data_IF_994063227866
#
_entry.id   IF_994063227866
#
_cell.length_a   1.000
_cell.length_b   1.000
_cell.length_c   1.000
_cell.angle_alpha   90.00
_cell.angle_beta   90.00
_cell.angle_gamma   90.00
#
_symmetry.space_group_name_H-M   'P 1'
#
loop_
_entity.id
_entity.type
_entity.pdbx_description
1 polymer ?
#
# COMPACT_ATOMS: atom_id res chain seq x y z
N UNK A 1 66.38 27.53 24.85
CA UNK A 1 65.26 27.21 25.51
C UNK A 1 63.35 28.66 24.99
N UNK A 2 64.23 29.22 24.49
CA UNK A 2 63.25 30.34 23.94
C UNK A 2 62.48 29.75 22.75
N UNK A 3 62.58 29.00 21.82
CA UNK A 3 62.00 28.36 21.17
C UNK A 3 61.24 27.65 20.81
N UNK A 4 60.84 26.95 22.39
CA UNK A 4 59.87 25.76 22.88
C UNK A 4 58.60 26.69 23.28
N UNK A 5 58.39 27.93 23.31
CA UNK A 5 57.69 28.86 23.74
C UNK A 5 56.65 28.72 22.43
N UNK A 6 56.95 28.99 21.24
CA UNK A 6 56.36 29.21 19.55
C UNK A 6 56.10 27.69 19.17
N UNK A 7 57.15 26.78 19.37
CA UNK A 7 56.13 25.43 19.52
C UNK A 7 54.55 24.88 19.80
N UNK A 8 54.57 25.33 21.44
CA UNK A 8 53.53 24.90 21.67
C UNK A 8 52.49 25.77 21.72
N UNK A 9 52.78 27.22 21.18
CA UNK A 9 51.36 28.21 20.52
C UNK A 9 50.83 27.50 19.28
N UNK A 10 51.83 27.13 18.35
CA UNK A 10 51.91 26.60 16.77
C UNK A 10 51.03 24.91 17.82
N UNK A 11 51.84 24.36 18.10
CA UNK A 11 50.68 23.11 18.19
C UNK A 11 48.73 23.71 18.72
N UNK A 12 48.82 24.79 19.69
CA UNK A 12 47.35 24.51 19.98
C UNK A 12 46.73 25.28 18.92
N UNK A 13 47.39 26.12 17.97
CA UNK A 13 46.94 26.66 16.61
C UNK A 13 46.18 25.68 16.16
N UNK A 14 46.53 24.49 15.84
CA UNK A 14 46.45 23.51 14.66
C UNK A 14 45.22 22.82 15.55
N UNK A 15 45.28 22.51 16.82
CA UNK A 15 44.13 21.88 17.77
C UNK A 15 43.11 22.52 17.51
N UNK A 16 42.68 24.33 17.33
CA UNK A 16 41.81 24.52 17.39
C UNK A 16 41.26 24.28 15.76
N UNK A 17 42.01 24.14 14.56
CA UNK A 17 41.41 24.53 13.04
C UNK A 17 40.87 23.06 13.00
N UNK A 18 41.05 22.40 13.68
CA UNK A 18 39.90 20.80 13.40
C UNK A 18 39.16 20.36 13.73
N UNK A 19 38.21 21.67 14.27
CA UNK A 19 36.69 21.71 14.47
C UNK A 19 36.32 22.67 13.78
N UNK A 20 36.02 21.76 12.28
CA UNK A 20 35.68 22.00 11.02
C UNK A 20 34.29 20.52 11.44
N UNK A 21 33.38 20.85 11.32
CA UNK A 21 31.78 19.95 11.76
C UNK A 21 32.31 19.32 10.34
N UNK A 22 32.80 18.09 10.23
CA UNK A 22 32.69 17.48 8.94
C UNK A 22 31.21 17.40 8.23
N UNK A 23 31.25 18.02 7.37
CA UNK A 23 30.31 17.72 6.65
C UNK A 23 29.53 16.47 5.69
N UNK A 24 28.86 15.92 6.76
CA UNK A 24 27.75 14.87 6.83
C UNK A 24 27.69 15.01 5.45
N UNK A 25 28.01 13.96 4.88
CA UNK A 25 27.84 13.34 3.39
C UNK A 25 26.31 13.08 3.28
N UNK A 26 25.57 13.17 4.51
CA UNK A 26 24.33 12.57 4.53
C UNK A 26 23.25 13.94 4.56
N UNK A 27 21.88 14.21 3.98
CA UNK A 27 21.63 15.17 3.71
C UNK A 27 20.58 15.22 5.14
N UNK A 28 20.59 16.38 5.68
CA UNK A 28 19.99 16.10 7.00
C UNK A 28 18.43 15.76 7.23
N UNK A 29 18.06 15.78 8.19
CA UNK A 29 16.41 15.01 7.83
C UNK A 29 15.46 16.07 7.37
N UNK A 30 16.20 17.53 7.70
CA UNK A 30 15.28 18.90 7.54
C UNK A 30 15.46 19.15 5.98
N UNK A 31 16.26 18.72 5.46
CA UNK A 31 16.90 18.92 3.97
C UNK A 31 16.38 17.91 3.07
N UNK A 32 16.20 16.46 3.71
CA UNK A 32 15.30 15.42 2.56
C UNK A 32 13.69 15.93 2.45
N UNK A 33 13.81 15.55 1.10
CA UNK A 33 12.19 15.51 0.81
C UNK A 33 11.11 14.71 1.28
N UNK A 34 10.45 14.88 2.47
CA UNK A 34 9.56 14.19 3.25
C UNK A 34 8.35 13.77 2.31
N UNK A 35 8.05 12.28 2.22
CA UNK A 35 6.74 11.54 1.65
C UNK A 35 5.76 11.72 2.68
N UNK A 36 4.40 11.23 1.59
CA UNK A 36 3.36 10.17 2.68
C UNK A 36 3.29 9.14 2.24
N UNK A 37 2.49 8.37 3.39
CA UNK A 37 2.05 7.09 3.13
C UNK A 37 0.71 6.71 3.70
N UNK A 38 -0.19 5.93 3.51
CA UNK A 38 -1.27 5.56 4.17
C UNK A 38 -1.09 4.44 4.87
N UNK A 39 -1.38 4.12 6.58
CA UNK A 39 -1.28 3.36 6.89
C UNK A 39 -2.46 2.51 7.23
N UNK A 40 -2.34 0.96 7.21
CA UNK A 40 -3.21 0.25 7.33
C UNK A 40 -3.92 0.44 9.01
N UNK A 41 -4.70 0.46 9.11
CA UNK A 41 -5.47 0.18 10.48
C UNK A 41 -6.37 -0.88 9.93
N UNK A 42 -7.16 -1.85 8.97
CA UNK A 42 -7.45 -3.04 8.84
C UNK A 42 -8.32 -3.17 7.97
N UNK A 43 -8.43 -4.32 7.22
CA UNK A 43 -9.13 -4.84 6.05
C UNK A 43 -9.57 -5.97 6.17
N UNK A 44 -10.90 -6.10 5.62
CA UNK A 44 -11.34 -7.76 5.15
C UNK A 44 -12.28 -7.71 3.87
N UNK A 45 -13.17 -8.82 3.73
CA UNK A 45 -13.28 -8.96 3.10
C UNK A 45 -13.21 -9.78 1.84
N UNK A 46 -14.01 -10.77 0.41
CA UNK A 46 -13.24 -11.82 -0.31
C UNK A 46 -14.39 -11.26 -1.48
N UNK A 47 -13.57 -11.62 -2.43
CA UNK A 47 -14.00 -11.57 -3.74
C UNK A 47 -15.07 -13.27 -3.95
N UNK A 48 -16.34 -13.41 -4.06
CA UNK A 48 -16.96 -14.45 -4.14
C UNK A 48 -17.55 -14.23 -5.60
N UNK A 49 -17.48 -15.77 -6.39
CA UNK A 49 -17.97 -15.65 -8.16
C UNK A 49 -19.11 -15.71 -7.65
N UNK A 50 -19.94 -16.46 -6.59
CA UNK A 50 -21.20 -16.63 -6.94
C UNK A 50 -21.81 -15.27 -6.03
N UNK A 51 -21.12 -13.74 -5.66
CA UNK A 51 -21.91 -12.98 -5.22
C UNK A 51 -20.83 -12.01 -5.67
N UNK A 52 -20.75 -11.41 -6.86
CA UNK A 52 -20.10 -10.55 -7.57
C UNK A 52 -21.03 -9.09 -6.92
N UNK A 53 -21.53 -8.68 -6.98
CA UNK A 53 -22.54 -7.61 -6.37
C UNK A 53 -22.22 -7.62 -4.49
N UNK A 54 -22.36 -8.64 -4.38
CA UNK A 54 -22.29 -8.26 -2.55
C UNK A 54 -20.74 -8.41 -1.90
N UNK A 55 -19.91 -8.52 -3.00
CA UNK A 55 -18.60 -9.19 -2.86
C UNK A 55 -17.44 -7.50 -2.79
N UNK A 56 -16.76 -6.95 -1.72
CA UNK A 56 -16.37 -6.32 -1.13
C UNK A 56 -14.84 -6.34 -1.03
N UNK A 57 -13.77 -5.38 -0.80
CA UNK A 57 -12.72 -5.55 0.42
C UNK A 57 -13.28 -4.04 1.16
N UNK A 58 -13.34 -3.94 2.10
CA UNK A 58 -14.00 -2.96 3.25
C UNK A 58 -12.24 -3.02 4.20
N UNK A 59 -12.28 -1.54 4.25
CA UNK A 59 -10.92 -1.14 5.11
C UNK A 59 -10.69 0.06 5.49
N UNK A 60 -10.19 0.73 6.25
CA UNK A 60 -9.85 1.88 7.21
C UNK A 60 -8.54 2.45 6.95
N UNK A 61 -7.53 3.56 6.48
CA UNK A 61 -6.12 3.82 6.17
C UNK A 61 -6.56 5.28 7.46
N UNK A 62 -5.24 5.50 7.72
CA UNK A 62 -4.72 7.05 8.35
C UNK A 62 -3.61 7.50 7.67
N UNK A 63 -3.21 8.80 7.11
CA UNK A 63 -2.44 9.07 6.79
C UNK A 63 -1.48 9.79 7.47
N UNK A 64 0.16 9.55 6.96
CA UNK A 64 1.39 10.13 7.69
C UNK A 64 1.68 10.81 6.73
N UNK A 65 2.20 12.42 6.74
CA UNK A 65 3.45 13.21 6.43
C UNK A 65 3.89 13.89 6.83
N UNK A 66 5.18 14.51 7.04
CA UNK A 66 5.64 15.86 8.01
C UNK A 66 4.59 16.94 8.58
N UNK A 67 3.47 16.35 8.42
CA UNK A 67 2.16 17.48 8.98
C UNK A 67 0.86 17.11 9.48
N UNK A 68 1.23 15.54 10.12
CA UNK A 68 0.25 15.00 10.62
C UNK A 68 -0.68 14.38 9.54
N UNK A 69 -0.58 14.21 8.44
CA UNK A 69 -1.18 13.77 7.11
C UNK A 69 -2.33 14.72 6.75
N UNK A 70 -1.94 15.77 7.21
CA UNK A 70 -2.63 17.30 6.31
C UNK A 70 -2.52 17.65 5.33
N UNK A 71 -1.20 17.27 4.73
CA UNK A 71 -0.82 17.64 3.09
C UNK A 71 -1.61 16.81 2.24
N UNK A 72 -1.79 15.62 2.55
CA UNK A 72 -2.34 14.93 1.44
C UNK A 72 -4.18 15.54 1.27
N UNK A 73 -3.86 15.35 -0.23
CA UNK A 73 -5.36 15.87 -0.89
C UNK A 73 -5.90 14.46 -1.72
N UNK A 74 -5.09 13.60 -1.88
CA UNK A 74 -6.39 12.31 -2.15
C UNK A 74 -5.34 10.95 -2.01
N UNK A 75 -6.58 10.17 -1.79
CA UNK A 75 -6.08 8.68 -2.27
C UNK A 75 -7.10 7.75 -3.11
N UNK A 76 -5.97 7.48 -3.84
CA UNK A 76 -6.71 7.17 -5.07
C UNK A 76 -6.39 5.27 -5.12
N UNK A 77 -7.41 4.52 -6.08
CA UNK A 77 -6.89 3.02 -6.28
C UNK A 77 -7.18 2.87 -7.92
N UNK A 78 -6.66 1.76 -8.37
CA UNK A 78 -5.93 1.22 -9.49
C UNK A 78 -6.76 -0.02 -9.49
N UNK A 79 -7.52 -0.60 -10.47
CA UNK A 79 -7.64 -1.92 -10.40
C UNK A 79 -6.70 -2.24 -11.53
N UNK A 80 -6.02 -3.87 -11.62
CA UNK A 80 -5.52 -4.71 -12.31
C UNK A 80 -6.13 -6.29 -12.58
N UNK A 81 -6.58 -6.99 -13.91
CA UNK A 81 -7.10 -7.99 -13.72
C UNK A 81 -6.09 -9.28 -13.90
N UNK A 82 -5.78 -10.38 -12.95
CA UNK A 82 -4.74 -11.56 -13.50
C UNK A 82 -5.72 -12.38 -13.92
N UNK A 83 -5.40 -13.04 -14.78
CA UNK A 83 -6.44 -14.34 -15.51
C UNK A 83 -5.95 -15.77 -14.92
N UNK A 84 -5.21 -15.67 -13.65
CA UNK A 84 -4.40 -16.83 -12.73
C UNK A 84 -5.79 -18.26 -12.96
N UNK A 85 -7.07 -18.03 -12.76
CA UNK A 85 -7.78 -18.92 -13.19
C UNK A 85 -8.25 -19.42 -14.53
N UNK A 86 -7.67 -18.49 -15.57
CA UNK A 86 -7.89 -18.59 -16.60
C UNK A 86 -9.47 -17.91 -17.25
N UNK A 87 -10.16 -17.09 -16.64
CA UNK A 87 -10.86 -16.26 -16.93
C UNK A 87 -10.49 -15.01 -18.53
N UNK A 88 -11.39 -14.79 -18.64
CA UNK A 88 -10.60 -13.48 -19.78
C UNK A 88 -10.10 -13.84 -20.86
N UNK A 89 -10.55 -15.70 -21.11
CA UNK A 89 -9.54 -16.61 -22.03
C UNK A 89 -8.21 -16.45 -21.80
N UNK A 90 -7.90 -16.05 -20.74
CA UNK A 90 -6.44 -16.36 -20.02
C UNK A 90 -5.76 -14.84 -20.23
N UNK A 91 -6.54 -13.81 -20.65
CA UNK A 91 -5.63 -12.68 -20.70
C UNK A 91 -5.83 -11.13 -19.72
N UNK A 92 -4.93 -10.94 -19.03
CA UNK A 92 -4.44 -10.28 -17.97
C UNK A 92 -4.86 -8.95 -18.79
N UNK A 93 -5.65 -7.98 -17.75
CA UNK A 93 -6.02 -6.54 -18.31
C UNK A 93 -5.33 -5.22 -17.60
N UNK A 94 -4.49 -4.80 -18.30
CA UNK A 94 -4.00 -3.78 -17.61
C UNK A 94 -4.36 -2.83 -16.79
N UNK A 95 -3.65 -1.98 -15.51
CA UNK A 95 -4.42 -1.30 -14.49
C UNK A 95 -5.05 0.01 -15.05
N UNK A 96 -6.17 0.26 -14.65
CA UNK A 96 -7.31 1.09 -14.64
C UNK A 96 -7.60 1.80 -13.41
N UNK A 97 -7.89 3.04 -13.61
CA UNK A 97 -8.95 3.98 -12.20
C UNK A 97 -9.80 2.98 -11.92
N UNK A 98 -9.69 3.12 -10.49
CA UNK A 98 -11.46 1.91 -9.72
C UNK A 98 -11.78 3.16 -9.38
N UNK A 99 -11.17 4.00 -7.68
CA UNK A 99 -11.95 4.87 -7.09
C UNK A 99 -10.71 5.83 -6.64
N UNK A 100 -11.41 7.44 -6.29
CA UNK A 100 -10.67 8.36 -5.36
C UNK A 100 -11.13 8.92 -4.45
N UNK A 101 -10.83 8.96 -3.29
CA UNK A 101 -11.34 9.76 -1.84
C UNK A 101 -10.23 11.05 -1.82
N UNK A 102 -11.06 12.24 -1.91
CA UNK A 102 -10.39 13.13 -1.16
C UNK A 102 -10.57 13.96 -0.11
N UNK A 103 -9.64 14.39 0.19
CA UNK A 103 -9.39 15.74 1.80
C UNK A 103 -10.66 15.74 2.52
N UNK A 104 -11.48 16.39 1.40
CA UNK A 104 -13.45 16.45 1.88
C UNK A 104 -14.10 15.44 2.99
N UNK A 105 -13.34 14.24 2.20
CA UNK A 105 -13.79 13.12 2.54
C UNK A 105 -13.36 12.53 3.97
N UNK A 106 -12.00 12.93 4.00
CA UNK A 106 -11.25 12.37 5.60
C UNK A 106 -11.78 13.13 6.86
N UNK A 107 -11.87 12.27 7.87
CA UNK A 107 -12.03 12.05 9.16
C UNK A 107 -10.91 11.77 10.09
N UNK A 108 -10.79 12.28 11.25
CA UNK A 108 -9.84 12.16 12.44
C UNK A 108 -10.28 10.71 12.56
N UNK A 109 -8.92 9.82 12.42
CA UNK A 109 -8.96 8.34 13.11
C UNK A 109 -9.40 8.60 14.73
N UNK A 110 -9.57 6.96 14.96
CA UNK A 110 -9.70 7.06 16.37
C UNK A 110 -8.43 6.34 16.95
N UNK A 111 -7.34 6.51 16.53
CA UNK A 111 -5.68 6.43 17.07
C UNK A 111 -5.32 7.59 17.80
N UNK A 112 -4.28 7.26 18.40
CA UNK A 112 -3.51 8.20 18.88
C UNK A 112 -1.99 8.07 18.67
N UNK A 113 -1.83 9.44 18.40
CA UNK A 113 -2.25 10.78 18.21
C UNK A 113 -3.35 10.46 16.73
N UNK A 114 -4.18 11.53 16.32
CA UNK A 114 -5.78 11.36 15.95
C UNK A 114 -5.50 12.02 14.34
N UNK A 115 -5.49 11.48 13.40
CA UNK A 115 -4.41 12.01 12.02
C UNK A 115 -5.85 11.68 10.96
N UNK A 116 -5.73 12.40 9.80
CA UNK A 116 -7.02 12.32 8.48
C UNK A 116 -6.70 10.60 8.23
N UNK A 117 -8.17 9.91 8.50
CA UNK A 117 -8.21 8.89 7.51
C UNK A 117 -9.58 8.87 7.20
N UNK A 118 -9.82 8.03 5.83
CA UNK A 118 -10.58 7.44 5.38
C UNK A 118 -10.85 6.00 5.70
N UNK A 119 -12.43 5.80 5.38
CA UNK A 119 -12.86 4.15 5.51
C UNK A 119 -13.18 3.93 3.80
N UNK A 120 -12.84 2.94 3.17
CA UNK A 120 -13.08 2.71 1.97
C UNK A 120 -13.58 1.37 1.58
N UNK A 121 -14.46 1.14 0.12
CA UNK A 121 -15.10 -0.29 -0.47
C UNK A 121 -14.62 -0.33 -1.26
N UNK A 122 -14.16 -1.28 -2.09
CA UNK A 122 -13.65 -1.95 -3.43
C UNK A 122 -14.63 -2.96 -3.84
N UNK A 123 -15.91 -2.51 -4.67
CA UNK A 123 -16.79 -3.68 -5.06
C UNK A 123 -16.34 -4.51 -5.69
N UNK A 124 -16.19 -5.75 -5.74
CA UNK A 124 -16.06 -6.48 -6.82
C UNK A 124 -16.73 -6.27 -8.51
N UNK A 125 -17.90 -6.19 -8.03
CA UNK A 125 -19.03 -5.17 -9.01
C UNK A 125 -17.95 -3.90 -10.43
N UNK A 126 -18.03 -3.03 -9.00
CA UNK A 126 -17.14 -1.45 -9.45
C UNK A 126 -15.73 -1.67 -10.11
N UNK A 127 -15.10 -3.51 -9.55
CA UNK A 127 -14.04 -3.95 -10.25
C UNK A 127 -14.38 -3.95 -11.47
N UNK A 128 -14.90 -4.91 -11.61
CA UNK A 128 -15.72 -5.82 -13.14
C UNK A 128 -15.57 -4.24 -14.13
N UNK A 129 -16.73 -3.60 -13.51
CA UNK A 129 -17.07 -2.46 -14.23
C UNK A 129 -16.03 -1.54 -14.95
N UNK A 130 -14.96 -1.21 -14.32
CA UNK A 130 -13.94 -0.35 -14.51
C UNK A 130 -13.15 -0.94 -15.58
N UNK A 131 -12.96 -2.10 -15.20
CA UNK A 131 -12.22 -3.21 -16.60
C UNK A 131 -13.00 -3.69 -17.78
N UNK A 132 -14.03 -3.00 -17.72
CA UNK A 132 -15.11 -3.45 -18.80
C UNK A 132 -15.17 -5.51 -18.89
N UNK A 133 -15.29 -5.92 -17.75
CA UNK A 133 -15.55 -7.56 -17.65
C UNK A 133 -16.72 -7.41 -17.21
N UNK A 134 -17.65 -8.61 -17.72
CA UNK A 134 -18.49 -9.39 -16.68
C UNK A 134 -18.35 -9.89 -15.83
N UNK A 135 -18.93 -10.66 -14.86
CA UNK A 135 -19.10 -11.94 -14.36
C UNK A 135 -18.72 -13.17 -14.74
N UNK A 136 -19.45 -13.35 -16.10
CA UNK A 136 -19.00 -14.61 -17.19
C UNK A 136 -17.64 -14.31 -17.29
N UNK A 137 -16.80 -13.51 -17.36
CA UNK A 137 -15.11 -13.54 -18.11
C UNK A 137 -14.54 -13.36 -16.61
N UNK A 138 -14.46 -14.06 -15.53
CA UNK A 138 -13.85 -14.45 -14.28
C UNK A 138 -14.21 -15.65 -13.69
N UNK A 139 -13.41 -16.27 -13.58
CA UNK A 139 -13.56 -18.10 -12.76
C UNK A 139 -12.68 -17.59 -11.41
N UNK A 140 -13.20 -18.40 -10.77
CA UNK A 140 -12.04 -18.86 -9.39
C UNK A 140 -10.35 -19.13 -9.45
N UNK A 141 -9.91 -18.20 -8.63
CA UNK A 141 -8.62 -18.11 -8.97
C UNK A 141 -7.82 -17.25 -9.56
N UNK A 142 -9.25 -16.81 -10.33
CA UNK A 142 -8.56 -15.03 -11.02
C UNK A 142 -7.63 -14.40 -9.89
N UNK A 143 -7.14 -13.16 -9.77
CA UNK A 143 -6.51 -12.45 -8.96
C UNK A 143 -7.29 -10.62 -9.46
N UNK A 144 -7.55 -10.04 -8.72
CA UNK A 144 -7.85 -8.38 -8.95
C UNK A 144 -6.46 -8.03 -8.12
N UNK A 145 -5.96 -7.09 -8.57
CA UNK A 145 -4.69 -6.13 -8.30
C UNK A 145 -5.14 -4.91 -7.90
N UNK A 146 -5.44 -4.51 -6.83
CA UNK A 146 -5.71 -3.05 -6.27
C UNK A 146 -4.52 -2.72 -5.80
N UNK A 147 -4.04 -1.26 -6.42
CA UNK A 147 -3.02 -0.68 -6.00
C UNK A 147 -3.66 0.76 -5.35
N UNK A 148 -3.30 1.18 -4.13
CA UNK A 148 -3.26 2.77 -3.96
C UNK A 148 -1.68 3.65 -3.96
N UNK A 149 -2.46 5.01 -4.30
CA UNK A 149 -1.60 6.04 -4.46
C UNK A 149 -1.89 6.92 -3.21
N UNK A 150 -1.51 7.48 -2.40
CA UNK A 150 -1.51 8.96 -2.02
C UNK A 150 -1.10 10.01 -2.26
N UNK A 151 -1.64 10.96 -2.96
CA UNK A 151 -1.07 12.08 -3.44
C UNK A 151 -1.51 13.74 -2.79
N UNK A 152 -0.57 14.24 -2.47
CA UNK A 152 -0.19 15.36 -1.67
C UNK A 152 -0.42 16.30 -2.30
N UNK A 153 -0.45 17.93 -1.39
CA UNK A 153 -1.44 18.73 -2.55
C UNK A 153 -0.45 19.52 -3.06
N UNK A 154 0.68 19.22 -3.10
CA UNK A 154 2.11 19.93 -3.69
C UNK A 154 1.72 19.21 -5.00
N UNK A 155 1.33 18.06 -5.78
CA UNK A 155 1.33 16.85 -6.31
C UNK A 155 2.06 15.85 -6.20
N UNK A 156 2.94 15.68 -5.49
CA UNK A 156 3.76 14.56 -5.70
C UNK A 156 2.94 12.94 -4.89
N UNK A 157 3.17 12.09 -5.73
CA UNK A 157 2.55 11.05 -5.30
C UNK A 157 3.38 10.09 -4.52
N UNK A 158 2.90 8.86 -3.79
CA UNK A 158 3.12 7.66 -3.45
C UNK A 158 2.77 6.41 -3.49
N UNK A 159 2.87 5.36 -3.84
CA UNK A 159 2.41 4.49 -3.95
C UNK A 159 3.19 3.19 -4.35
N UNK A 160 3.21 1.68 -4.37
CA UNK A 160 3.91 0.80 -4.98
C UNK A 160 4.96 0.83 -5.45
N UNK A 161 5.08 1.92 -6.52
CA UNK A 161 6.68 2.05 -6.86
C UNK A 161 7.98 2.84 -6.28
N UNK A 162 7.20 3.90 -5.45
CA UNK A 162 8.31 4.48 -4.65
C UNK A 162 8.15 5.18 -3.14
N UNK A 163 6.72 3.76 -3.01
CA UNK A 163 7.17 3.77 -0.99
C UNK A 163 8.39 2.78 -0.92
N UNK A 164 9.12 2.94 0.34
CA UNK A 164 10.05 1.89 0.37
C UNK A 164 9.43 1.28 1.06
N UNK A 165 10.37 -0.29 1.04
CA UNK A 165 10.21 -1.63 1.28
C UNK A 165 10.06 -1.71 2.84
N UNK A 166 10.23 -0.73 3.62
CA UNK A 166 10.35 -0.78 5.09
C UNK A 166 8.66 -0.80 5.53
N UNK A 167 8.16 0.73 4.62
CA UNK A 167 7.17 1.59 5.14
C UNK A 167 5.90 0.51 5.00
N UNK A 168 6.16 -0.99 3.83
CA UNK A 168 5.58 -1.45 3.22
C UNK A 168 5.32 -2.49 4.21
N UNK A 169 6.69 -3.16 4.51
CA UNK A 169 6.60 -4.60 5.32
C UNK A 169 7.20 -4.66 6.69
N UNK A 170 6.81 -3.49 7.14
CA UNK A 170 7.34 -3.57 8.98
C UNK A 170 6.18 -2.54 9.59
N UNK A 171 5.85 -3.51 11.03
CA UNK A 171 4.68 -3.21 11.53
C UNK A 171 3.94 -2.37 12.04
N UNK A 172 5.17 -1.47 12.07
CA UNK A 172 4.60 0.07 12.63
C UNK A 172 4.07 1.06 11.92
N UNK A 173 4.31 0.88 10.42
CA UNK A 173 4.38 1.56 9.55
C UNK A 173 3.06 1.16 8.83
N UNK A 174 3.16 -0.45 8.15
CA UNK A 174 1.81 -1.03 7.49
C UNK A 174 1.25 0.06 6.24
N UNK A 175 2.24 0.69 5.62
CA UNK A 175 1.70 1.28 4.38
C UNK A 175 1.06 0.32 3.69
N UNK A 176 -0.33 0.70 3.51
CA UNK A 176 -1.32 0.06 2.16
C UNK A 176 -1.07 0.47 1.18
N UNK A 177 -0.67 -0.12 -0.06
CA UNK A 177 0.02 0.26 -1.25
C UNK A 177 -0.79 -0.76 -2.43
N UNK A 178 -1.05 -1.81 -1.35
CA UNK A 178 -1.29 -2.83 -2.59
C UNK A 178 -2.25 -3.96 -1.79
N UNK A 179 -3.47 -4.38 -2.49
CA UNK A 179 -4.36 -5.23 -2.15
C UNK A 179 -4.65 -5.94 -3.07
N UNK A 180 -4.64 -7.57 -2.72
CA UNK A 180 -4.32 -8.71 -4.21
C UNK A 180 -5.25 -9.64 -3.51
N UNK A 181 -6.74 -9.12 -4.68
CA UNK A 181 -7.88 -10.06 -4.05
C UNK A 181 -8.37 -11.62 -5.19
N UNK A 182 -7.98 -12.33 -4.73
CA UNK A 182 -8.80 -13.66 -5.47
C UNK A 182 -10.42 -13.66 -5.42
N UNK A 183 -10.74 -14.37 -6.33
CA UNK A 183 -12.18 -14.57 -6.85
C UNK A 183 -11.99 -16.12 -6.46
N UNK A 184 -13.03 -16.64 -5.10
CA UNK A 184 -13.25 -17.59 -4.59
C UNK A 184 -14.26 -17.91 -4.77
N UNK A 185 -14.52 -19.48 -5.03
CA UNK A 185 -15.75 -20.10 -5.24
C UNK A 185 -16.38 -20.64 -3.96
N UNK A 186 -17.46 -20.41 -3.46
CA UNK A 186 -18.28 -20.58 -2.59
C UNK A 186 -17.92 -22.06 -2.69
N UNK A 187 -17.64 -23.46 -1.62
CA UNK A 187 -17.38 -24.58 -1.51
C UNK A 187 -18.78 -24.82 -1.00
N UNK A 188 -19.50 -25.78 -0.81
CA UNK A 188 -20.67 -26.08 -0.15
C UNK A 188 -20.47 -27.53 0.71
N UNK A 189 -18.79 -27.55 0.46
CA UNK A 189 -18.71 -28.76 1.56
C UNK A 189 -18.40 -28.09 3.06
N UNK A 190 -19.65 -27.70 3.80
CA UNK A 190 -20.04 -28.13 5.03
C UNK A 190 -20.23 -28.47 5.55
N UNK A 191 -19.74 -29.84 6.63
CA UNK A 191 -20.72 -31.09 7.17
C UNK A 191 -19.49 -31.99 7.33
N UNK A 192 -20.01 -33.20 7.87
CA UNK A 192 -18.93 -33.87 8.46
C UNK A 192 -19.21 -35.29 7.34
N UNK A 193 -17.64 -35.75 7.01
CA UNK A 193 -17.80 -36.66 5.26
C UNK A 193 -16.97 -38.19 5.71
N UNK A 194 -17.37 -38.53 5.17
CA UNK A 194 -16.54 -40.58 5.21
C UNK A 194 -16.11 -40.27 4.05
N UNK A 195 -14.57 -39.99 4.01
CA UNK A 195 -13.96 -39.93 3.05
C UNK A 195 -13.18 -41.31 2.32
N UNK A 196 -12.97 -41.41 1.52
CA UNK A 196 -12.50 -42.62 0.42
C UNK A 196 -11.64 -41.66 -0.84
N UNK A 197 -10.78 -41.46 -0.85
CA UNK A 197 -9.89 -40.64 -2.14
C UNK A 197 -9.40 -42.51 -2.73
N UNK A 198 -9.32 -42.34 -3.80
CA UNK A 198 -8.16 -43.33 -4.66
C UNK A 198 -8.46 -42.46 -6.59
N UNK A 199 -7.65 -41.50 -6.50
CA UNK A 199 -7.11 -40.86 -8.13
C UNK A 199 -6.88 -39.82 -7.72
N UNK A 200 -6.44 -38.57 -9.01
CA UNK A 200 -6.32 -37.66 -9.08
C UNK A 200 -7.75 -36.75 -9.15
N UNK A 201 -8.24 -35.68 -8.47
CA UNK A 201 -9.17 -34.56 -8.63
C UNK A 201 -8.67 -33.52 -9.80
N UNK A 202 -9.85 -33.80 -10.31
CA UNK A 202 -9.65 -32.98 -11.67
C UNK A 202 -10.96 -31.64 -11.46
N UNK A 203 -10.77 -31.49 -10.09
CA UNK A 203 -12.41 -30.86 -9.81
C UNK A 203 -11.73 -29.29 -10.02
N UNK A 204 -12.58 -28.57 -11.12
CA UNK A 204 -12.87 -27.47 -11.22
C UNK A 204 -13.68 -26.70 -10.63
N UNK A 205 -13.37 -25.74 -9.76
CA UNK A 205 -13.79 -25.25 -8.94
C UNK A 205 -15.03 -24.52 -9.21
N UNK A 206 -15.63 -24.77 -10.39
CA UNK A 206 -17.25 -23.73 -10.93
C UNK A 206 -17.49 -24.29 -12.04
#
# INVERSE_FOLDING_TARGET
MKNIKYLSLLLIGFLIASCGDPELRFQSYEESEHGAFARNLGYSGIFLLQDVAGSSIDGTVEFYDDNDGKNVASYSWTVQFRANGGGNGGVDIPAVSLKTYTSDQFTPSNQVPSLPSVSYSLGMQEALDALGLSATDITGGDQFRMEATVTLKDGRSFGQGNTGGNLISQGPFRALVRISANVVCSSDIGGTYNYVSSGASTDSCC
#
